data_IF_485361217489
#
_entry.id   IF_485361217489
#
_cell.length_a   1.000
_cell.length_b   1.000
_cell.length_c   1.000
_cell.angle_alpha   90.00
_cell.angle_beta   90.00
_cell.angle_gamma   90.00
#
_symmetry.space_group_name_H-M   'P 1'
#
loop_
_entity.id
_entity.type
_entity.pdbx_description
1 polymer ?
#
# COMPACT_ATOMS: atom_id res chain seq x y z
N UNK A 1 -22.06 -9.36 3.83
CA UNK A 1 -21.07 -9.97 3.77
C UNK A 1 -20.10 -9.23 3.07
N UNK A 2 -18.97 -9.00 3.34
CA UNK A 2 -17.75 -8.14 2.84
C UNK A 2 -17.45 -8.50 1.68
N UNK A 3 -16.89 -7.52 0.90
CA UNK A 3 -16.23 -7.80 -0.78
C UNK A 3 -14.97 -8.35 -0.13
N UNK A 4 -14.89 -9.37 -1.18
CA UNK A 4 -13.42 -9.74 -1.76
C UNK A 4 -12.59 -9.21 -2.29
N UNK A 5 -11.49 -8.62 -1.90
CA UNK A 5 -10.36 -7.92 -2.66
C UNK A 5 -9.44 -8.96 -3.26
N UNK A 6 -8.41 -9.63 -4.49
CA UNK A 6 -7.86 -10.07 -4.88
C UNK A 6 -6.79 -9.26 -5.72
N UNK A 7 -5.85 -9.86 -5.83
CA UNK A 7 -3.94 -8.97 -6.08
C UNK A 7 -2.87 -9.83 -6.19
N UNK A 8 -1.90 -9.22 -6.86
CA UNK A 8 -1.04 -9.98 -7.15
C UNK A 8 0.35 -9.17 -7.55
N UNK A 9 1.35 -9.77 -7.99
CA UNK A 9 2.18 -8.79 -8.73
C UNK A 9 2.35 -9.24 -10.58
N UNK A 10 2.99 -8.35 -10.89
CA UNK A 10 2.85 -8.35 -12.71
C UNK A 10 3.22 -9.85 -13.06
N UNK A 11 3.98 -10.98 -12.66
CA UNK A 11 4.68 -11.65 -13.12
C UNK A 11 3.37 -13.15 -12.48
N UNK A 12 2.75 -12.54 -11.58
CA UNK A 12 1.83 -13.68 -11.30
C UNK A 12 2.54 -14.56 -10.31
N UNK A 13 3.82 -14.51 -10.11
CA UNK A 13 4.05 -15.61 -8.75
C UNK A 13 3.36 -15.51 -7.65
N UNK A 14 3.11 -14.10 -7.32
CA UNK A 14 2.58 -13.67 -5.99
C UNK A 14 1.54 -13.10 -5.87
N UNK A 15 0.60 -13.88 -5.47
CA UNK A 15 -0.82 -13.24 -5.17
C UNK A 15 -1.78 -13.38 -3.41
N UNK A 16 -2.51 -12.77 -3.58
CA UNK A 16 -2.85 -12.78 -2.46
C UNK A 16 -4.33 -12.11 -2.58
N UNK A 17 -5.09 -12.34 -1.08
CA UNK A 17 -7.11 -11.53 -1.21
C UNK A 17 -6.86 -11.66 -0.03
N UNK A 18 -8.07 -10.60 0.63
CA UNK A 18 -8.16 -10.12 2.19
C UNK A 18 -9.93 -9.81 1.56
N UNK A 19 -10.56 -9.59 2.83
CA UNK A 19 -11.87 -9.02 2.83
C UNK A 19 -11.66 -7.84 3.34
N UNK A 20 -12.57 -6.96 3.22
CA UNK A 20 -12.96 -5.41 3.20
C UNK A 20 -14.27 -4.54 2.82
N UNK A 21 -14.53 -4.20 3.51
CA UNK A 21 -16.17 -3.29 2.29
C UNK A 21 -16.16 -1.78 2.80
N UNK A 22 -16.17 -1.23 2.25
CA UNK A 22 -14.86 -0.93 1.59
C UNK A 22 -13.39 -0.50 2.33
N UNK A 23 -12.18 -1.22 1.97
CA UNK A 23 -11.26 -1.14 2.52
C UNK A 23 -10.61 0.54 3.06
N UNK A 24 -10.09 1.08 3.74
CA UNK A 24 -9.15 2.81 3.88
C UNK A 24 -8.29 2.72 2.75
N UNK A 25 -8.01 3.42 2.27
CA UNK A 25 -6.99 3.90 1.52
C UNK A 25 -6.60 5.32 1.19
N UNK A 26 -5.42 5.62 1.08
CA UNK A 26 -4.98 6.61 1.06
C UNK A 26 -3.81 7.37 -0.03
N UNK A 27 -3.38 8.49 -0.30
CA UNK A 27 -2.21 8.61 -0.94
C UNK A 27 -0.93 8.97 0.21
N UNK A 28 -0.20 8.33 0.20
CA UNK A 28 1.61 8.50 1.17
C UNK A 28 2.11 9.39 0.13
N UNK A 29 2.66 10.46 0.72
CA UNK A 29 3.95 11.46 0.24
C UNK A 29 5.19 11.56 0.20
N UNK A 30 5.56 10.43 1.49
CA UNK A 30 6.36 9.97 2.13
C UNK A 30 7.49 9.57 0.99
N UNK A 31 8.98 10.58 1.20
CA UNK A 31 10.15 9.86 -0.09
C UNK A 31 10.40 8.56 0.25
N UNK A 32 9.93 8.18 1.37
CA UNK A 32 10.34 6.45 1.44
C UNK A 32 9.03 5.59 0.37
N UNK A 33 8.16 6.03 0.08
CA UNK A 33 6.72 5.43 -0.64
C UNK A 33 7.08 5.95 -2.04
N UNK A 34 7.73 7.20 -2.10
CA UNK A 34 8.39 7.55 -3.28
C UNK A 34 9.45 6.48 -3.70
N UNK A 35 10.14 6.13 -3.21
CA UNK A 35 11.41 5.11 -3.48
C UNK A 35 10.78 3.93 -3.82
N UNK A 36 9.84 3.86 -2.96
CA UNK A 36 9.32 2.62 -2.91
C UNK A 36 8.66 1.44 -3.78
N UNK A 37 8.03 2.58 -4.65
CA UNK A 37 6.58 2.34 -5.60
C UNK A 37 7.41 3.08 -7.06
N UNK A 38 8.37 3.99 -7.17
CA UNK A 38 8.78 5.04 -8.15
C UNK A 38 7.68 6.12 -8.74
N UNK A 39 6.69 6.05 -7.84
CA UNK A 39 5.98 7.28 -8.33
C UNK A 39 5.85 8.34 -7.12
N UNK A 40 5.00 9.65 -7.74
CA UNK A 40 5.07 11.39 -7.16
C UNK A 40 4.21 10.74 -5.52
N UNK A 41 3.39 9.51 -5.52
CA UNK A 41 2.95 9.28 -3.97
C UNK A 41 3.16 7.74 -4.15
N UNK A 42 2.71 6.84 -3.31
CA UNK A 42 2.38 5.48 -3.07
C UNK A 42 0.62 5.78 -2.52
N UNK A 43 -0.46 4.78 -3.49
CA UNK A 43 -1.91 4.92 -3.04
C UNK A 43 -1.94 3.49 -2.00
N UNK A 44 -1.90 3.54 -1.03
CA UNK A 44 -2.05 2.31 -0.11
C UNK A 44 -3.30 1.79 0.28
N UNK A 45 -3.73 0.70 0.85
CA UNK A 45 -5.23 0.29 0.63
C UNK A 45 -4.86 -0.73 1.98
N UNK A 46 -5.71 -0.85 2.84
CA UNK A 46 -5.29 -1.32 4.54
C UNK A 46 -6.07 -2.57 4.30
N UNK A 47 -5.68 -3.91 5.00
CA UNK A 47 -6.17 -4.70 5.11
C UNK A 47 -5.53 -5.17 6.41
N UNK A 48 -6.55 -6.03 7.50
CA UNK A 48 -6.34 -6.68 8.19
C UNK A 48 -5.66 -7.92 8.11
N UNK A 49 -4.08 -7.84 8.86
CA UNK A 49 -3.59 -9.22 8.58
C UNK A 49 -4.26 -9.95 8.83
N UNK A 50 -4.71 -10.74 9.72
CA UNK A 50 -5.84 -11.97 10.00
C UNK A 50 -6.64 -12.11 8.95
N UNK A 51 -6.98 -11.26 8.02
CA UNK A 51 -7.87 -11.27 6.81
C UNK A 51 -7.07 -11.94 5.48
N UNK A 52 -5.45 -11.53 5.21
CA UNK A 52 -4.92 -11.57 4.36
C UNK A 52 -4.52 -12.56 3.93
N UNK A 53 -4.64 -13.31 3.08
CA UNK A 53 -4.56 -14.40 2.70
C UNK A 53 -2.77 -14.41 1.49
N UNK A 54 -2.00 -14.72 1.25
CA UNK A 54 -1.27 -15.23 -0.04
C UNK A 54 -1.47 -16.54 -0.57
N UNK A 55 -2.23 -16.59 -1.70
CA UNK A 55 -3.16 -17.71 -1.92
C UNK A 55 -1.98 -18.25 -3.39
N UNK A 56 -0.70 -17.53 -3.30
CA UNK A 56 0.51 -17.75 -4.38
C UNK A 56 1.21 -17.24 -4.21
N UNK A 57 2.64 -18.05 -3.90
CA UNK A 57 3.88 -17.34 -3.84
C UNK A 57 4.07 -16.77 -2.50
N UNK A 58 5.51 -16.42 -1.77
CA UNK A 58 5.75 -15.37 -0.91
C UNK A 58 6.80 -14.64 -1.56
N UNK A 59 6.50 -13.52 -0.76
CA UNK A 59 7.08 -12.08 -1.30
C UNK A 59 8.07 -12.06 -0.68
N UNK A 60 9.27 -11.51 -1.17
CA UNK A 60 10.43 -11.39 -0.67
C UNK A 60 10.30 -9.79 0.45
N UNK A 61 10.59 -9.76 1.49
CA UNK A 61 10.72 -8.43 1.91
C UNK A 61 12.02 -7.57 2.46
N UNK A 62 12.19 -6.61 3.01
CA UNK A 62 13.28 -5.92 3.44
C UNK A 62 12.90 -4.54 4.47
N UNK A 63 13.69 -4.54 5.52
CA UNK A 63 13.41 -3.75 6.56
C UNK A 63 13.75 -2.15 5.95
N UNK A 64 12.36 -1.56 5.75
CA UNK A 64 12.43 0.17 4.99
C UNK A 64 13.02 0.95 5.96
N UNK A 65 12.44 0.79 7.06
CA UNK A 65 13.02 1.75 8.25
C UNK A 65 13.22 0.58 9.76
N UNK A 66 13.42 1.44 10.47
CA UNK A 66 13.91 0.95 12.12
C UNK A 66 12.23 0.30 12.11
N UNK A 67 11.00 0.67 11.89
CA UNK A 67 9.70 0.66 12.10
C UNK A 67 8.71 -0.15 11.03
N UNK A 68 9.09 -0.69 10.24
CA UNK A 68 8.24 -1.09 9.04
C UNK A 68 9.28 -1.96 8.06
N UNK A 69 8.59 -2.90 7.01
CA UNK A 69 8.86 -3.96 6.27
C UNK A 69 8.23 -3.76 5.24
N UNK A 70 8.88 -4.14 4.18
CA UNK A 70 7.90 -3.54 2.60
C UNK A 70 8.49 -4.79 2.07
N UNK A 71 7.21 -5.53 1.53
CA UNK A 71 7.44 -6.54 0.50
C UNK A 71 7.18 -6.57 -1.23
N UNK A 72 7.82 -7.37 -1.88
CA UNK A 72 7.95 -7.15 -3.41
C UNK A 72 8.01 -8.40 -3.61
N UNK A 73 7.68 -8.30 -5.45
CA UNK A 73 8.08 -9.51 -5.84
C UNK A 73 9.36 -10.17 -6.03
N UNK A 74 9.77 -11.23 -5.47
CA UNK A 74 11.22 -11.19 -6.01
C UNK A 74 11.36 -11.93 -7.21
N UNK A 75 10.44 -12.10 -8.38
CA UNK A 75 11.11 -12.37 -9.72
C UNK A 75 10.85 -11.09 -10.32
N UNK A 76 9.58 -10.63 -10.34
CA UNK A 76 9.37 -9.55 -11.50
C UNK A 76 9.39 -7.55 -10.46
N UNK A 77 9.43 -7.80 -9.18
CA UNK A 77 9.90 -6.56 -8.23
C UNK A 77 8.78 -5.97 -7.87
N UNK A 78 7.54 -6.07 -8.65
CA UNK A 78 5.95 -5.14 -8.03
C UNK A 78 6.75 -5.01 -6.64
N UNK A 79 6.26 -3.56 -5.89
CA UNK A 79 5.85 -3.80 -4.90
C UNK A 79 4.72 -3.93 -4.20
N UNK A 80 4.48 -4.70 -3.32
CA UNK A 80 3.30 -5.79 -3.14
C UNK A 80 2.42 -5.00 -1.78
N UNK A 81 3.69 -4.37 -0.30
CA UNK A 81 2.83 -4.06 0.84
C UNK A 81 4.19 -3.46 1.78
N UNK A 82 3.44 -2.99 2.66
CA UNK A 82 4.03 -1.96 3.59
C UNK A 82 2.99 -2.49 5.15
N UNK A 83 4.46 -2.82 6.00
CA UNK A 83 3.69 -3.68 7.21
C UNK A 83 4.37 -2.83 8.18
N UNK A 84 4.04 -2.29 9.48
CA UNK A 84 4.67 -1.31 10.65
C UNK A 84 4.45 -2.74 11.48
N UNK A 85 5.72 -2.40 11.93
CA UNK A 85 5.82 -3.57 13.53
C UNK A 85 4.69 -3.66 14.93
N UNK A 86 4.17 -3.97 14.47
CA UNK A 86 3.25 -4.62 15.99
C UNK A 86 1.76 -3.80 15.45
N UNK A 87 1.36 -3.73 14.16
CA UNK A 87 0.17 -3.35 13.24
C UNK A 87 -0.85 -4.17 13.25
N UNK A 88 -2.00 -4.18 13.51
CA UNK A 88 -2.81 -5.39 13.21
C UNK A 88 -3.19 -4.79 11.49
N UNK A 89 -2.73 -3.82 10.79
CA UNK A 89 -3.08 -3.40 9.70
C UNK A 89 -1.67 -3.89 8.65
N UNK A 90 -1.82 -4.56 7.45
CA UNK A 90 -0.97 -4.23 6.34
C UNK A 90 -1.55 -3.14 5.22
N UNK A 91 -0.74 -2.87 4.39
CA UNK A 91 -1.09 -2.09 3.49
C UNK A 91 -0.88 -2.82 1.99
N UNK A 92 -1.41 -2.43 1.70
CA UNK A 92 -1.19 -3.05 0.13
C UNK A 92 -1.24 -2.20 -0.98
N UNK A 93 -0.07 -2.42 -2.39
CA UNK A 93 -0.11 -1.30 -3.04
C UNK A 93 -0.86 -1.25 -4.16
N UNK A 94 -1.82 -0.09 -4.27
CA UNK A 94 -2.93 0.08 -4.98
C UNK A 94 -3.30 -0.85 -6.73
N UNK A 95 -1.87 -0.63 -7.20
CA UNK A 95 -1.52 -0.87 -8.19
C UNK A 95 -1.16 -2.48 -8.59
N UNK A 96 -1.01 -2.90 -7.35
CA UNK A 96 -1.18 -4.72 -7.56
C UNK A 96 -2.69 -5.51 -7.07
N UNK A 97 -3.84 -4.79 -6.89
CA UNK A 97 -5.28 -5.02 -6.92
C UNK A 97 -5.22 -5.73 -8.37
N UNK A 98 -6.55 -6.48 -8.78
CA UNK A 98 -7.11 -6.52 -9.26
C UNK A 98 -7.85 -5.88 -10.53
N UNK A 99 -8.70 -5.10 -9.47
CA UNK A 99 -9.34 -3.72 -9.66
C UNK A 99 -9.15 -2.70 -9.00
N UNK A 100 -8.38 -2.05 -8.85
CA UNK A 100 -7.72 -0.61 -8.50
C UNK A 100 -8.82 0.67 -8.81
N UNK A 101 -9.43 0.20 -9.76
CA UNK A 101 -10.38 1.36 -10.58
C UNK A 101 -11.21 1.60 -9.22
N UNK A 102 -11.79 0.67 -8.53
CA UNK A 102 -12.97 0.46 -7.43
C UNK A 102 -11.84 0.92 -6.00
N UNK A 103 -10.95 2.08 -5.70
CA UNK A 103 -10.48 2.12 -4.84
C UNK A 103 -10.82 3.89 -4.77
N UNK A 104 -11.02 3.95 -3.78
CA UNK A 104 -11.74 5.63 -3.47
C UNK A 104 -10.63 6.03 -2.37
N UNK A 105 -9.97 6.77 -2.95
CA UNK A 105 -8.47 6.82 -1.82
C UNK A 105 -9.27 8.18 -1.15
N UNK A 106 -9.51 8.55 0.47
CA UNK A 106 -10.00 9.44 1.62
C UNK A 106 -9.01 10.33 1.98
N UNK A 107 -7.99 10.21 2.15
CA UNK A 107 -7.14 11.41 2.62
C UNK A 107 -5.56 11.22 1.95
N UNK A 108 -4.99 12.00 2.02
CA UNK A 108 -3.85 12.56 2.19
C UNK A 108 -2.77 12.10 3.22
N UNK A 109 -1.23 11.40 3.54
CA UNK A 109 -0.58 11.08 4.02
C UNK A 109 0.73 11.77 3.88
N UNK A 110 1.55 12.42 4.92
CA UNK A 110 3.08 12.77 4.51
C UNK A 110 2.83 14.15 3.20
N UNK A 111 1.79 15.31 4.24
CA UNK A 111 1.39 16.02 2.83
C UNK A 111 3.18 17.24 2.86
N UNK A 112 3.84 17.00 4.44
CA UNK A 112 5.06 17.98 4.14
C UNK A 112 5.78 17.62 2.82
N UNK A 113 6.01 16.33 2.23
CA UNK A 113 6.85 16.12 1.36
C UNK A 113 6.02 15.96 0.06
N UNK A 114 4.62 16.23 -0.14
CA UNK A 114 3.80 16.35 -1.36
C UNK A 114 4.56 17.31 -2.76
N UNK A 115 5.03 16.45 -3.23
CA UNK A 115 5.43 17.33 -4.70
C UNK A 115 4.33 18.69 -4.97
N UNK A 116 4.36 19.47 -6.16
CA UNK A 116 3.90 20.65 -5.96
C UNK A 116 3.22 20.24 -6.90
N UNK A 117 3.55 19.63 -8.11
CA UNK A 117 3.32 19.29 -9.36
C UNK A 117 2.22 17.99 -9.27
N UNK A 118 2.23 17.21 -8.22
CA UNK A 118 1.50 15.75 -7.75
C UNK A 118 -0.02 16.73 -7.28
N UNK A 119 -0.71 16.72 -8.61
CA UNK A 119 -2.34 17.45 -7.83
C UNK A 119 -3.05 16.12 -8.07
N UNK A 120 -3.16 15.36 -6.88
CA UNK A 120 -4.15 14.61 -7.26
C UNK A 120 -4.75 14.10 -5.85
N UNK A 121 -6.28 14.13 -6.16
CA UNK A 121 -7.46 14.18 -4.76
C UNK A 121 -7.26 15.50 -3.87
N UNK A 122 -7.56 16.60 -4.61
CA UNK A 122 -7.96 18.15 -4.25
C UNK A 122 -8.62 18.09 -2.99
N UNK A 123 -8.42 18.36 -1.73
CA UNK A 123 -10.01 18.95 -1.23
C UNK A 123 -10.04 17.88 -0.25
N UNK A 124 -9.19 16.27 -0.32
CA UNK A 124 -9.35 15.68 0.96
C UNK A 124 -8.70 15.34 1.85
N UNK A 125 -8.88 15.59 3.32
CA UNK A 125 -7.88 15.50 4.69
C UNK A 125 -6.97 15.33 4.47
N UNK A 126 -6.05 16.43 5.32
CA UNK A 126 -3.81 16.27 5.14
C UNK A 126 -3.99 15.78 6.31
N UNK A 127 -2.74 15.08 6.67
CA UNK A 127 -1.89 14.78 7.75
C UNK A 127 -0.13 15.07 7.28
N UNK A 128 0.24 15.85 8.46
CA UNK A 128 1.48 15.01 8.39
C UNK A 128 1.75 14.03 9.19
N UNK A 129 3.12 13.87 8.60
CA UNK A 129 3.63 12.27 9.14
C UNK A 129 3.75 12.14 10.76
N UNK A 130 3.69 11.02 11.21
CA UNK A 130 2.96 10.52 12.80
C UNK A 130 4.40 9.72 13.14
N UNK A 131 4.88 8.55 12.02
CA UNK A 131 5.95 7.97 12.53
C UNK A 131 7.57 8.86 12.45
N UNK A 132 8.61 8.21 13.26
CA UNK A 132 9.79 8.51 13.11
C UNK A 132 10.60 7.69 12.56
N UNK A 133 11.50 7.76 10.95
CA UNK A 133 12.15 7.16 10.55
C UNK A 133 13.47 7.33 10.79
#
# INVERSE_FOLDING_TARGET
MAARWTGGCLCGSCRYEFAGDPPHSGYCHCDMCKKATGGPFAVLVQARIDDLAWTAGTPKSYRSSPIATRGFCGKCGTPLYLQYDGDELIRVTVGSLDHPEKIDPAGHYSVENRLKWADCGRGLPEEETQERF
#
